data_IF_879499485317
#
_entry.id   IF_879499485317
#
_cell.length_a   1.000
_cell.length_b   1.000
_cell.length_c   1.000
_cell.angle_alpha   90.00
_cell.angle_beta   90.00
_cell.angle_gamma   90.00
#
_symmetry.space_group_name_H-M   'P 1'
#
loop_
_entity.id
_entity.type
_entity.pdbx_description
1 polymer ?
#
# COMPACT_ATOMS: atom_id res chain seq x y z
N UNK A 1 -14.53 45.49 -49.56
CA UNK A 1 -14.77 44.57 -48.07
C UNK A 1 -15.34 42.82 -48.92
N UNK A 2 -14.21 41.98 -49.13
CA UNK A 2 -13.85 40.72 -49.63
C UNK A 2 -14.45 39.71 -48.75
N UNK A 3 -15.44 38.35 -49.48
CA UNK A 3 -16.29 37.70 -48.75
C UNK A 3 -15.26 36.73 -47.90
N UNK A 4 -16.06 35.74 -47.28
CA UNK A 4 -16.60 35.06 -46.82
C UNK A 4 -15.35 33.83 -46.83
N UNK A 5 -15.07 33.12 -45.15
CA UNK A 5 -15.29 31.12 -45.41
C UNK A 5 -15.78 30.88 -44.33
N UNK A 6 -16.87 29.99 -44.11
CA UNK A 6 -17.63 28.87 -43.62
C UNK A 6 -16.08 27.59 -43.33
N UNK A 7 -16.10 27.25 -42.59
CA UNK A 7 -14.85 25.98 -42.34
C UNK A 7 -16.12 24.66 -41.51
N UNK A 8 -16.45 24.35 -41.83
CA UNK A 8 -16.85 22.49 -41.59
C UNK A 8 -16.54 21.83 -40.16
N UNK A 9 -16.58 21.84 -39.40
CA UNK A 9 -15.76 20.02 -38.80
C UNK A 9 -16.50 19.65 -38.25
N UNK A 10 -16.57 17.88 -39.27
CA UNK A 10 -17.69 17.07 -38.95
C UNK A 10 -17.37 16.34 -37.53
N UNK A 11 -18.41 16.21 -37.06
CA UNK A 11 -18.44 14.82 -35.93
C UNK A 11 -17.76 13.59 -35.97
N UNK A 12 -17.30 13.30 -35.51
CA UNK A 12 -16.35 12.23 -35.00
C UNK A 12 -17.15 11.58 -34.03
N UNK A 13 -17.84 9.88 -34.22
CA UNK A 13 -18.39 8.90 -33.38
C UNK A 13 -17.42 7.88 -32.91
N UNK A 14 -16.81 7.85 -31.86
CA UNK A 14 -15.99 6.39 -31.33
C UNK A 14 -16.25 5.86 -30.13
N UNK A 15 -16.61 4.45 -29.75
CA UNK A 15 -17.03 4.16 -29.14
C UNK A 15 -16.19 3.94 -27.77
N UNK A 16 -16.92 2.71 -26.45
CA UNK A 16 -15.79 3.13 -25.29
C UNK A 16 -14.74 2.05 -25.65
N UNK A 17 -13.42 1.57 -25.57
CA UNK A 17 -12.92 0.47 -25.33
C UNK A 17 -12.81 0.04 -23.63
N UNK A 18 -13.10 -1.10 -23.64
CA UNK A 18 -13.16 -2.15 -22.84
C UNK A 18 -12.12 -2.11 -21.82
N UNK A 19 -12.40 -2.22 -20.36
CA UNK A 19 -10.85 -2.73 -19.35
C UNK A 19 -9.98 -3.39 -19.67
N UNK A 20 -8.54 -3.27 -19.09
CA UNK A 20 -7.62 -3.89 -19.16
C UNK A 20 -7.24 -4.50 -17.51
N UNK A 21 -7.87 -5.19 -17.18
CA UNK A 21 -7.58 -6.51 -15.90
C UNK A 21 -6.11 -5.88 -15.30
N UNK A 22 -6.81 -5.73 -14.10
CA UNK A 22 -5.89 -5.81 -12.98
C UNK A 22 -4.65 -6.57 -13.09
N UNK A 23 -3.22 -5.82 -12.71
CA UNK A 23 -1.90 -6.55 -12.07
C UNK A 23 -1.36 -6.71 -10.79
N UNK A 24 -1.69 -7.51 -10.09
CA UNK A 24 -1.51 -7.45 -8.85
C UNK A 24 0.11 -7.44 -8.40
N UNK A 25 0.48 -6.19 -8.08
CA UNK A 25 1.94 -6.04 -7.82
C UNK A 25 1.74 -6.10 -6.59
N UNK A 26 2.17 -7.51 -5.88
CA UNK A 26 2.52 -7.48 -4.17
C UNK A 26 3.72 -7.13 -4.02
N UNK A 27 4.08 -5.45 -3.50
CA UNK A 27 5.26 -5.32 -3.05
C UNK A 27 5.47 -5.55 -1.18
N UNK A 28 6.10 -6.55 -1.29
CA UNK A 28 5.97 -6.66 0.16
C UNK A 28 6.91 -4.87 0.49
N UNK A 29 6.80 -4.64 1.77
CA UNK A 29 7.00 -3.34 2.54
C UNK A 29 8.10 -3.74 3.58
N UNK A 30 9.28 -3.80 3.33
CA UNK A 30 10.29 -3.93 4.26
C UNK A 30 10.85 -2.23 4.86
N UNK A 31 10.43 -1.69 5.94
CA UNK A 31 10.68 -0.50 6.29
C UNK A 31 11.02 -0.12 7.87
N UNK A 32 12.31 -0.65 8.15
CA UNK A 32 12.77 -0.92 9.39
C UNK A 32 13.04 0.41 10.19
N UNK A 33 12.97 1.49 9.62
CA UNK A 33 13.22 2.85 10.42
C UNK A 33 11.90 3.46 10.27
N UNK A 34 10.87 2.89 10.40
CA UNK A 34 9.37 3.81 10.55
C UNK A 34 8.78 3.46 11.33
N UNK A 35 9.03 2.45 12.32
CA UNK A 35 8.27 1.47 13.36
C UNK A 35 8.29 2.14 14.67
N UNK A 36 9.26 2.92 15.24
CA UNK A 36 9.16 3.42 16.11
C UNK A 36 8.18 4.49 15.73
N UNK A 37 8.28 6.03 15.43
CA UNK A 37 7.52 6.95 14.97
C UNK A 37 5.74 6.54 14.44
N UNK A 38 5.71 5.19 13.53
CA UNK A 38 4.65 4.86 13.39
C UNK A 38 3.90 4.02 14.38
N UNK A 39 4.10 3.82 15.34
CA UNK A 39 3.50 3.07 16.91
C UNK A 39 2.99 4.10 17.52
N UNK A 40 4.07 5.32 18.04
CA UNK A 40 3.32 6.57 18.56
C UNK A 40 2.11 7.45 17.76
N UNK A 41 2.32 7.55 16.70
CA UNK A 41 1.84 8.01 15.94
C UNK A 41 -0.20 7.62 16.07
N UNK A 42 0.24 5.69 15.40
CA UNK A 42 -0.98 4.96 15.56
C UNK A 42 -1.76 4.99 16.68
N UNK A 43 -0.81 4.97 18.26
CA UNK A 43 -1.27 5.09 19.49
C UNK A 43 -2.53 6.48 19.31
N UNK A 44 -1.71 7.98 19.04
CA UNK A 44 -2.12 8.57 18.90
C UNK A 44 -3.82 9.07 17.98
N UNK A 45 -3.62 8.11 17.02
CA UNK A 45 -4.63 7.97 15.80
C UNK A 45 -6.12 7.09 16.78
N UNK A 46 -5.79 5.95 17.66
CA UNK A 46 -6.76 5.85 18.41
C UNK A 46 -7.60 6.88 18.85
N UNK A 47 -6.89 7.50 19.46
CA UNK A 47 -7.20 8.78 20.53
C UNK A 47 -7.80 10.18 19.96
N UNK A 48 -7.57 10.40 18.66
CA UNK A 48 -7.89 11.50 18.13
C UNK A 48 -8.23 11.34 16.99
N UNK A 49 -9.44 11.83 16.28
CA UNK A 49 -10.08 11.01 14.96
C UNK A 49 -9.47 12.01 13.91
N UNK A 50 -8.71 13.45 14.16
CA UNK A 50 -8.40 14.24 12.75
C UNK A 50 -6.59 13.54 13.01
N UNK A 51 -6.37 13.14 13.85
CA UNK A 51 -4.89 12.49 13.04
C UNK A 51 -5.12 11.29 12.22
N UNK A 52 -5.80 10.40 12.83
CA UNK A 52 -6.26 9.23 12.26
C UNK A 52 -6.20 9.80 10.62
N UNK A 53 -7.28 10.87 10.45
CA UNK A 53 -7.04 11.36 8.92
C UNK A 53 -6.10 11.87 7.90
N UNK A 54 -5.14 12.12 9.32
CA UNK A 54 -3.63 13.02 8.74
C UNK A 54 -2.83 11.45 8.09
N UNK A 55 -3.29 10.61 9.01
CA UNK A 55 -2.41 9.13 9.12
C UNK A 55 -2.87 8.85 7.30
N UNK A 56 -4.45 8.59 7.57
CA UNK A 56 -4.40 7.96 6.10
C UNK A 56 -4.34 8.92 5.17
N UNK A 57 -4.29 10.27 4.96
CA UNK A 57 -3.65 10.70 3.84
C UNK A 57 -2.16 10.30 3.71
N UNK A 58 -1.62 10.57 4.51
CA UNK A 58 0.19 10.28 4.67
C UNK A 58 0.56 9.08 3.69
N UNK A 59 -0.47 7.53 4.27
CA UNK A 59 -0.62 6.48 3.09
C UNK A 59 -0.47 6.72 1.94
N UNK A 60 -2.04 7.26 1.83
CA UNK A 60 -2.58 7.93 0.06
C UNK A 60 -1.35 8.52 -0.52
N UNK A 61 -0.93 9.42 -0.04
CA UNK A 61 0.35 10.14 -0.82
C UNK A 61 1.36 9.70 -1.26
N UNK A 62 1.71 8.97 -0.09
CA UNK A 62 2.86 7.56 0.00
C UNK A 62 2.64 6.77 -1.47
N UNK A 63 1.90 6.65 -1.38
CA UNK A 63 1.27 5.99 -2.65
C UNK A 63 1.34 6.39 -3.65
N UNK A 64 0.64 7.18 -3.98
CA UNK A 64 1.19 7.97 -5.22
C UNK A 64 1.93 8.81 -5.66
N UNK A 65 3.14 8.79 -4.74
CA UNK A 65 4.59 9.29 -4.91
C UNK A 65 5.12 7.57 -5.19
N UNK A 66 4.88 6.82 -4.95
CA UNK A 66 5.25 5.14 -5.10
C UNK A 66 5.25 5.12 -6.67
N UNK A 67 3.91 4.92 -7.24
CA UNK A 67 2.88 4.99 -8.40
C UNK A 67 3.87 5.94 -9.54
N UNK A 68 4.29 7.40 -9.15
CA UNK A 68 4.85 8.28 -10.16
C UNK A 68 6.28 7.59 -9.86
N UNK A 69 6.97 7.77 -8.88
CA UNK A 69 8.22 7.66 -9.40
C UNK A 69 8.61 5.68 -10.06
N UNK A 70 7.52 5.05 -10.08
CA UNK A 70 7.34 3.94 -11.01
C UNK A 70 7.57 4.73 -12.56
N UNK A 71 5.98 5.24 -12.39
CA UNK A 71 6.25 5.96 -13.79
C UNK A 71 7.77 7.15 -14.29
N UNK A 72 7.94 7.66 -13.37
CA UNK A 72 9.45 8.05 -13.47
C UNK A 72 10.72 7.02 -14.36
N UNK A 73 10.50 6.16 -13.44
CA UNK A 73 11.62 5.08 -13.72
C UNK A 73 11.43 4.02 -15.18
N UNK A 74 9.99 4.15 -15.21
CA UNK A 74 9.75 3.53 -16.71
C UNK A 74 9.96 4.65 -17.71
N UNK A 75 9.91 5.51 -17.61
CA UNK A 75 10.50 6.51 -18.37
C UNK A 75 11.82 6.55 -18.47
N UNK A 76 12.63 6.41 -17.83
CA UNK A 76 13.95 6.54 -17.90
C UNK A 76 14.55 4.96 -18.72
N UNK A 77 13.44 4.33 -17.98
CA UNK A 77 14.66 2.93 -18.88
C UNK A 77 13.85 2.91 -20.62
N UNK A 78 13.43 4.52 -21.26
CA UNK A 78 13.32 4.24 -22.52
C UNK A 78 11.53 4.24 -22.82
N UNK A 79 10.90 3.57 -21.92
CA UNK A 79 9.43 3.58 -22.04
C UNK A 79 9.16 4.85 -22.65
N UNK A 80 7.91 4.85 -23.70
CA UNK A 80 6.92 5.75 -24.25
C UNK A 80 5.87 5.82 -22.69
N UNK A 81 5.39 7.19 -22.13
CA UNK A 81 4.36 7.08 -21.53
C UNK A 81 3.15 7.60 -22.24
N UNK A 82 2.34 7.28 -21.76
CA UNK A 82 0.78 8.19 -22.19
C UNK A 82 0.26 9.06 -21.63
N UNK A 83 -0.01 10.00 -22.16
CA UNK A 83 -0.30 11.32 -21.67
C UNK A 83 -1.34 11.46 -20.37
N UNK A 84 -2.03 10.32 -20.34
CA UNK A 84 -2.69 10.35 -18.81
C UNK A 84 -1.47 10.24 -17.61
N UNK A 85 -0.35 9.28 -18.05
CA UNK A 85 0.97 9.24 -17.29
C UNK A 85 1.50 10.02 -17.52
N UNK A 86 1.88 11.05 -18.10
CA UNK A 86 2.76 12.27 -17.68
C UNK A 86 1.88 13.07 -16.83
N UNK A 87 0.38 13.16 -17.33
CA UNK A 87 -0.06 14.41 -16.51
C UNK A 87 -0.18 14.06 -14.66
N UNK A 88 0.01 12.49 -14.82
CA UNK A 88 0.46 11.89 -12.67
C UNK A 88 1.77 12.55 -12.62
N UNK A 89 2.95 12.16 -13.29
CA UNK A 89 4.42 12.72 -13.43
C UNK A 89 4.11 13.99 -12.66
N UNK A 90 3.83 15.25 -13.44
CA UNK A 90 3.77 16.72 -13.40
C UNK A 90 3.32 17.00 -12.30
N UNK A 91 2.23 16.05 -12.02
CA UNK A 91 1.38 16.22 -10.10
C UNK A 91 2.80 16.30 -9.26
N UNK A 92 3.67 15.46 -9.16
CA UNK A 92 4.90 15.10 -8.29
C UNK A 92 5.31 16.11 -7.17
N UNK A 93 5.30 17.53 -7.53
CA UNK A 93 6.05 18.85 -6.82
C UNK A 93 4.36 19.24 -5.70
N UNK A 94 3.42 18.54 -6.39
CA UNK A 94 2.15 18.98 -5.29
C UNK A 94 2.44 17.45 -4.56
N UNK A 95 2.41 16.75 -4.39
CA UNK A 95 1.79 15.48 -3.82
C UNK A 95 2.94 15.65 -3.39
N UNK A 96 4.43 15.92 -3.24
CA UNK A 96 5.50 15.84 -2.03
C UNK A 96 5.04 17.01 -1.33
N UNK A 97 4.80 18.44 -1.82
CA UNK A 97 4.20 19.62 -0.88
C UNK A 97 3.02 18.68 -0.06
N UNK A 98 2.20 18.56 -0.38
CA UNK A 98 1.16 17.79 0.59
C UNK A 98 1.47 17.34 1.56
N UNK A 99 2.37 16.05 0.88
CA UNK A 99 3.00 15.30 2.43
C UNK A 99 3.67 15.97 3.24
N UNK A 100 4.83 17.02 2.73
CA UNK A 100 5.12 17.49 4.22
C UNK A 100 4.25 18.60 5.16
N UNK A 101 3.19 18.98 4.45
CA UNK A 101 2.07 19.38 5.49
C UNK A 101 1.49 18.87 6.17
N UNK A 102 1.04 17.30 5.77
CA UNK A 102 0.65 16.23 6.42
C UNK A 102 1.49 15.87 7.27
N UNK A 103 2.94 15.93 7.44
CA UNK A 103 3.30 15.77 8.19
C UNK A 103 4.33 16.69 9.25
N UNK A 104 3.61 18.18 8.75
CA UNK A 104 3.86 19.02 9.90
C UNK A 104 2.65 18.82 10.82
N UNK A 105 1.62 18.44 10.30
CA UNK A 105 0.17 18.87 11.14
C UNK A 105 0.20 17.46 12.07
N UNK A 106 0.61 15.86 11.55
CA UNK A 106 1.24 15.04 12.34
C UNK A 106 2.04 15.25 13.50
N UNK A 107 3.07 16.65 13.25
CA UNK A 107 4.00 16.20 14.28
C UNK A 107 3.38 17.53 15.22
N UNK A 108 2.30 18.41 14.66
CA UNK A 108 1.94 19.66 15.64
C UNK A 108 1.32 19.18 16.55
N UNK A 109 0.45 17.82 16.18
CA UNK A 109 -0.40 17.26 17.13
C UNK A 109 0.10 16.49 18.00
N UNK A 110 1.08 15.65 17.60
CA UNK A 110 2.07 15.23 18.53
C UNK A 110 2.36 16.16 19.93
N UNK A 111 3.04 17.25 19.71
CA UNK A 111 3.29 18.33 20.63
C UNK A 111 2.19 18.44 21.53
N UNK A 112 1.04 19.17 20.44
CA UNK A 112 -0.30 19.40 21.28
C UNK A 112 -0.39 18.28 22.55
N UNK A 113 -0.57 16.92 21.47
CA UNK A 113 -0.39 15.81 22.53
C UNK A 113 0.04 15.89 23.93
N UNK A 114 1.20 15.56 23.69
CA UNK A 114 2.42 15.80 24.83
C UNK A 114 2.02 17.20 25.69
N UNK A 115 1.68 18.31 25.41
CA UNK A 115 1.35 19.29 25.93
C UNK A 115 0.38 19.45 27.06
N UNK A 116 -0.56 18.35 27.06
CA UNK A 116 -1.98 18.70 27.63
C UNK A 116 -1.59 17.24 28.26
N UNK A 117 -0.87 15.98 27.69
CA UNK A 117 -1.01 15.02 29.11
C UNK A 117 0.26 14.86 29.75
N UNK A 118 0.77 15.43 29.25
CA UNK A 118 2.70 15.45 29.90
C UNK A 118 3.31 14.64 28.93
N UNK A 119 5.06 14.40 29.19
CA UNK A 119 5.68 13.43 28.35
C UNK A 119 4.91 12.12 29.00
N UNK A 120 3.76 11.39 28.03
CA UNK A 120 3.47 10.12 28.41
C UNK A 120 4.81 8.95 28.64
N UNK A 121 5.07 8.48 29.66
CA UNK A 121 5.99 7.11 29.55
C UNK A 121 5.45 5.68 28.47
N UNK A 122 6.11 6.21 27.54
CA UNK A 122 5.99 5.24 26.33
C UNK A 122 6.05 3.63 26.96
N UNK A 123 6.31 3.40 28.18
CA UNK A 123 6.27 2.17 28.68
C UNK A 123 4.87 1.13 28.16
N UNK A 124 5.26 0.65 27.14
CA UNK A 124 4.28 -0.45 26.61
C UNK A 124 3.58 -1.21 27.76
N UNK A 125 2.40 -1.13 28.31
CA UNK A 125 1.43 -1.62 29.01
C UNK A 125 0.60 -2.16 27.75
N UNK A 126 0.86 -3.32 26.85
CA UNK A 126 0.04 -4.42 26.38
C UNK A 126 0.73 -5.29 25.91
N UNK A 127 1.15 -6.34 26.54
CA UNK A 127 0.92 -7.68 26.59
C UNK A 127 1.20 -8.41 27.79
N UNK A 128 -0.13 -8.34 28.49
CA UNK A 128 -0.27 -9.26 29.74
C UNK A 128 -1.95 -9.53 29.75
N UNK A 129 -3.18 -9.65 28.76
CA UNK A 129 -4.33 -10.19 29.35
C UNK A 129 -4.78 -10.77 28.09
N UNK A 130 -3.90 -11.47 27.21
CA UNK A 130 -4.80 -12.41 26.28
C UNK A 130 -4.34 -13.71 26.04
N UNK A 131 -3.72 -14.55 26.86
CA UNK A 131 -3.19 -15.48 27.40
C UNK A 131 -4.08 -16.32 28.42
N UNK A 132 -5.46 -16.13 28.69
CA UNK A 132 -6.13 -17.17 29.62
C UNK A 132 -7.64 -17.39 29.43
N UNK A 133 -7.92 -17.72 28.30
CA UNK A 133 -8.59 -18.51 27.47
C UNK A 133 -8.09 -18.90 26.36
N UNK A 134 -8.63 -20.01 26.76
CA UNK A 134 -8.25 -21.66 25.41
C UNK A 134 -7.24 -22.67 25.32
N UNK A 135 -7.10 -23.60 26.69
CA UNK A 135 -6.78 -24.93 26.30
C UNK A 135 -6.92 -25.81 27.44
N UNK A 136 -8.04 -26.17 27.33
CA UNK A 136 -8.39 -27.55 27.61
C UNK A 136 -8.94 -28.37 26.99
N UNK A 137 -8.84 -29.15 26.17
CA UNK A 137 -8.83 -30.47 26.68
C UNK A 137 -7.85 -31.89 26.62
N UNK A 138 -8.06 -32.44 27.45
CA UNK A 138 -7.35 -34.01 27.29
C UNK A 138 -7.79 -35.12 26.28
N UNK A 139 -6.91 -35.70 26.32
CA UNK A 139 -7.10 -37.01 25.99
C UNK A 139 -5.88 -37.87 25.41
N UNK A 140 -5.56 -39.20 26.09
CA UNK A 140 -4.62 -39.52 26.34
C UNK A 140 -4.19 -40.61 24.68
N UNK A 141 -3.16 -41.04 24.57
CA UNK A 141 -2.88 -42.12 24.00
C UNK A 141 -1.02 -42.28 23.36
N UNK A 142 0.10 -42.82 23.67
CA UNK A 142 0.21 -43.88 23.88
C UNK A 142 0.35 -44.20 22.21
N UNK A 143 1.49 -44.92 21.61
CA UNK A 143 1.29 -45.80 20.87
C UNK A 143 2.04 -45.93 19.32
N UNK A 144 3.73 -46.31 19.50
CA UNK A 144 4.21 -47.20 18.79
C UNK A 144 4.59 -46.76 17.57
N UNK A 145 5.98 -46.49 17.33
CA UNK A 145 6.85 -46.91 16.33
C UNK A 145 6.52 -47.89 15.20
N UNK A 146 5.98 -47.59 13.93
CA UNK A 146 6.45 -48.88 13.04
C UNK A 146 7.00 -47.74 11.49
N UNK A 147 8.47 -48.56 11.68
CA UNK A 147 9.12 -48.71 10.37
C UNK A 147 8.18 -49.31 8.84
N UNK A 148 8.20 -48.72 8.29
CA UNK A 148 8.18 -49.59 6.79
C UNK A 148 8.11 -48.66 5.55
N UNK A 149 9.37 -48.62 4.98
CA UNK A 149 9.24 -49.64 3.39
C UNK A 149 8.82 -48.98 2.29
N UNK A 150 9.41 -48.76 1.52
CA UNK A 150 9.32 -49.27 -0.45
C UNK A 150 8.29 -48.98 -0.83
N UNK A 151 8.08 -48.54 -2.37
CA UNK A 151 8.05 -49.02 -3.80
C UNK A 151 8.15 -48.14 -4.38
N UNK A 152 9.00 -47.53 -5.65
CA UNK A 152 8.97 -47.83 -6.94
C UNK A 152 7.72 -47.79 -7.86
N UNK A 153 7.94 -46.85 -8.80
CA UNK A 153 8.43 -46.91 -10.30
C UNK A 153 6.97 -47.20 -10.68
N UNK A 154 6.25 -46.57 -12.08
CA UNK A 154 7.22 -46.24 -13.28
C UNK A 154 6.44 -44.68 -14.20
N UNK A 155 7.72 -44.65 -14.79
CA UNK A 155 7.29 -43.20 -15.85
C UNK A 155 6.25 -43.93 -16.82
N UNK A 156 5.48 -42.66 -17.67
CA UNK A 156 5.52 -43.30 -19.08
C UNK A 156 5.40 -42.44 -19.58
N UNK A 157 6.43 -41.97 -20.69
CA UNK A 157 6.49 -41.10 -22.19
C UNK A 157 5.24 -41.46 -23.01
N UNK A 158 5.01 -40.23 -23.40
CA UNK A 158 3.57 -40.43 -24.33
C UNK A 158 4.40 -39.48 -25.67
N UNK A 159 5.08 -40.08 -26.24
CA UNK A 159 4.98 -39.14 -27.81
C UNK A 159 4.13 -39.95 -28.93
N UNK A 160 3.21 -39.02 -29.55
CA UNK A 160 2.61 -39.00 -31.23
C UNK A 160 1.73 -37.90 -31.17
N UNK A 161 1.79 -37.71 -32.31
CA UNK A 161 2.38 -37.49 -33.31
C UNK A 161 2.06 -36.20 -34.42
#
# INVERSE_FOLDING_TARGET
MLARELCSISAFRSAPPSEPCSTTAGGSVSSDAGTARSKVVSELAKLDPIVRDFVRDEFRLKKKLREIEALEAAAASGKSLEAAQVAKVSKKGQVLSDLRLVDQHISEALADFQKRHGPVPLALKSSEQQAEQQAAPGARSSGSSKVAVARRIPAYSASCG
#
